data_IF_070461119922
#
_entry.id   IF_070461119922
#
_cell.length_a   1.000
_cell.length_b   1.000
_cell.length_c   1.000
_cell.angle_alpha   90.00
_cell.angle_beta   90.00
_cell.angle_gamma   90.00
#
_symmetry.space_group_name_H-M   'P 1'
#
loop_
_entity.id
_entity.type
_entity.pdbx_description
1 polymer ?
#
# COMPACT_ATOMS: atom_id res chain seq x y z
N UNK A 1 8.53 -0.34 16.71
CA UNK A 1 8.72 -1.28 15.97
C UNK A 1 8.57 -1.10 14.40
N UNK A 2 7.92 -0.44 13.87
CA UNK A 2 7.65 -0.20 12.31
C UNK A 2 8.52 0.53 11.78
N UNK A 3 8.85 1.85 12.62
CA UNK A 3 10.06 2.53 11.87
C UNK A 3 11.75 1.81 12.45
N UNK A 4 11.68 1.19 13.53
CA UNK A 4 12.51 0.63 13.67
C UNK A 4 12.96 -0.31 12.48
N UNK A 5 12.03 -1.20 12.24
CA UNK A 5 12.09 -2.24 11.06
C UNK A 5 12.71 -1.33 10.06
N UNK A 6 12.42 -0.58 9.68
CA UNK A 6 12.46 0.16 8.20
C UNK A 6 14.07 0.88 7.95
N UNK A 7 14.30 1.04 9.07
CA UNK A 7 15.55 2.01 9.26
C UNK A 7 16.62 1.89 9.96
N UNK A 8 16.49 0.55 10.54
CA UNK A 8 17.79 -0.44 11.14
C UNK A 8 18.26 -1.60 10.11
N UNK A 9 19.26 -1.73 10.13
CA UNK A 9 19.75 -3.31 9.52
C UNK A 9 18.31 -4.31 10.07
N UNK A 10 18.04 -5.33 8.90
CA UNK A 10 18.68 -5.46 7.23
C UNK A 10 18.22 -3.98 6.38
N UNK A 11 17.44 -3.64 6.44
CA UNK A 11 16.53 -2.98 5.76
C UNK A 11 17.08 -1.21 5.35
N UNK A 12 17.43 -0.71 6.57
CA UNK A 12 18.38 0.58 6.81
C UNK A 12 18.07 1.67 5.35
N UNK A 13 16.60 2.01 5.37
CA UNK A 13 15.99 3.21 4.86
C UNK A 13 16.26 4.53 5.62
N UNK A 14 16.69 5.12 4.50
CA UNK A 14 16.92 6.59 5.44
C UNK A 14 16.24 7.28 5.66
N UNK A 15 15.72 7.78 7.05
CA UNK A 15 14.55 8.86 7.82
C UNK A 15 13.96 9.68 6.77
N UNK A 16 14.81 10.44 5.94
CA UNK A 16 14.98 11.15 5.43
C UNK A 16 13.56 11.47 4.26
N UNK A 17 13.51 9.90 3.65
CA UNK A 17 12.91 9.57 2.53
C UNK A 17 11.65 8.79 3.17
N UNK A 18 11.45 9.03 4.16
CA UNK A 18 9.98 8.73 5.36
C UNK A 18 9.18 9.69 5.33
N UNK A 19 7.78 9.29 5.04
CA UNK A 19 6.95 10.55 5.10
C UNK A 19 5.50 9.77 6.15
N UNK A 20 5.36 10.14 6.76
CA UNK A 20 3.92 9.32 7.54
C UNK A 20 2.81 10.00 7.70
N UNK A 21 1.65 9.69 7.47
CA UNK A 21 0.33 10.09 7.39
C UNK A 21 -0.45 10.28 8.82
N UNK A 22 -1.66 11.13 9.32
CA UNK A 22 -1.91 10.64 10.40
C UNK A 22 -4.12 11.06 10.16
N UNK A 23 -4.85 10.16 10.77
CA UNK A 23 -5.91 10.76 10.39
C UNK A 23 -6.39 12.13 11.44
N UNK A 24 -7.19 12.71 10.43
CA UNK A 24 -7.54 14.30 10.40
C UNK A 24 -8.54 13.86 11.23
N UNK A 25 -9.54 13.38 11.91
CA UNK A 25 -10.76 13.90 12.06
C UNK A 25 -11.91 13.41 10.97
N UNK A 26 -13.09 13.49 11.22
CA UNK A 26 -14.39 13.30 10.30
C UNK A 26 -15.62 14.29 11.38
N UNK A 27 -15.85 15.27 10.96
CA UNK A 27 -17.09 15.96 11.92
C UNK A 27 -18.24 14.64 11.30
N UNK A 28 -18.34 14.40 10.07
CA UNK A 28 -19.34 13.54 9.79
C UNK A 28 -19.86 12.27 10.21
N UNK A 29 -18.62 11.76 11.05
CA UNK A 29 -18.97 10.46 12.00
C UNK A 29 -18.73 10.66 13.25
N UNK A 30 -18.39 12.00 13.80
CA UNK A 30 -17.80 12.45 14.71
C UNK A 30 -16.86 11.96 15.75
N UNK A 31 -16.05 11.87 14.91
CA UNK A 31 -14.52 11.01 14.87
C UNK A 31 -13.40 12.17 15.00
N UNK A 32 -13.04 12.72 16.01
CA UNK A 32 -11.70 13.45 16.51
C UNK A 32 -10.60 13.20 15.48
N UNK A 33 -9.80 14.03 15.62
CA UNK A 33 -8.27 14.24 14.63
C UNK A 33 -7.91 13.14 15.66
N UNK A 34 -6.90 12.31 15.04
CA UNK A 34 -5.38 11.40 15.71
C UNK A 34 -4.53 12.73 15.94
N UNK A 35 -4.30 12.95 16.85
CA UNK A 35 -3.24 13.39 17.67
C UNK A 35 -1.83 12.66 18.56
N UNK A 36 -2.48 11.56 19.01
CA UNK A 36 -1.65 10.71 19.46
C UNK A 36 -0.70 10.12 18.38
N UNK A 37 -0.95 9.66 17.47
CA UNK A 37 -0.10 9.09 16.37
C UNK A 37 0.75 9.98 16.22
N UNK A 38 0.58 11.59 15.98
CA UNK A 38 1.20 12.62 15.61
C UNK A 38 2.34 12.80 16.76
N UNK A 39 2.00 12.88 18.09
CA UNK A 39 2.88 13.10 19.50
C UNK A 39 3.71 11.64 19.32
N UNK A 40 3.51 10.40 19.17
CA UNK A 40 4.34 9.33 19.10
C UNK A 40 5.41 9.17 17.76
N UNK A 41 5.05 9.93 16.57
CA UNK A 41 6.02 9.97 15.92
C UNK A 41 7.25 10.61 16.20
N UNK A 42 6.35 12.39 16.50
CA UNK A 42 8.13 13.16 17.42
C UNK A 42 8.79 12.88 17.78
N UNK A 43 7.67 11.82 19.41
CA UNK A 43 8.75 11.47 20.13
C UNK A 43 9.48 10.37 19.55
N UNK A 44 9.50 9.50 18.94
CA UNK A 44 10.13 8.80 17.93
C UNK A 44 11.43 9.60 16.91
N UNK A 45 11.21 10.67 16.77
CA UNK A 45 12.17 11.11 16.04
C UNK A 45 11.99 11.66 14.80
N UNK A 46 11.05 11.38 14.48
CA UNK A 46 10.20 11.66 13.06
C UNK A 46 10.15 14.01 13.20
N UNK A 47 10.32 14.13 12.26
CA UNK A 47 10.20 15.68 11.87
C UNK A 47 8.94 16.35 11.24
N UNK A 48 8.63 17.20 11.88
CA UNK A 48 7.06 17.45 11.95
C UNK A 48 6.59 17.67 10.41
N UNK A 49 7.37 18.39 9.80
CA UNK A 49 7.29 18.57 8.37
C UNK A 49 7.74 17.23 7.50
N UNK A 50 7.54 15.91 8.24
CA UNK A 50 7.47 14.65 7.89
C UNK A 50 5.88 14.15 7.77
N UNK A 51 5.21 14.70 8.66
CA UNK A 51 4.21 13.99 9.36
C UNK A 51 3.00 14.65 8.76
N UNK A 52 2.12 14.23 7.75
CA UNK A 52 0.64 14.50 6.86
C UNK A 52 -0.40 14.14 7.57
N UNK A 53 -1.55 15.52 7.95
CA UNK A 53 -3.02 15.47 8.24
C UNK A 53 -3.28 14.90 7.18
N UNK A 54 -4.28 13.67 7.12
CA UNK A 54 -5.30 12.94 5.76
C UNK A 54 -6.66 12.72 6.22
N UNK A 55 -7.22 13.04 5.29
CA UNK A 55 -8.97 12.52 5.34
C UNK A 55 -9.38 11.56 5.88
N UNK A 56 -10.75 10.71 5.94
CA UNK A 56 -11.06 9.53 6.25
C UNK A 56 -10.87 8.83 5.03
N UNK A 57 -10.57 9.05 4.00
CA UNK A 57 -10.14 7.99 2.68
C UNK A 57 -9.17 7.09 2.73
N UNK A 58 -8.14 8.00 3.44
CA UNK A 58 -6.57 7.86 3.24
C UNK A 58 -6.75 6.82 4.66
N UNK A 59 -6.72 7.83 6.12
CA UNK A 59 -5.96 7.22 7.72
C UNK A 59 -7.33 6.96 8.03
N UNK A 60 -8.64 6.16 7.60
CA UNK A 60 -9.44 5.35 8.08
C UNK A 60 -9.91 4.13 7.61
N UNK A 61 -9.39 2.94 7.71
CA UNK A 61 -9.03 1.74 7.46
C UNK A 61 -10.01 1.02 7.67
N UNK A 62 -10.93 0.25 6.97
CA UNK A 62 -12.07 -0.94 7.01
C UNK A 62 -11.67 -2.06 6.19
N UNK A 63 -12.13 -3.21 6.79
CA UNK A 63 -12.23 -4.38 6.32
C UNK A 63 -13.20 -4.60 5.25
N UNK A 64 -14.37 -3.62 4.98
CA UNK A 64 -15.51 -3.78 4.05
C UNK A 64 -16.54 -3.18 4.42
N UNK A 65 -17.75 -3.10 3.89
CA UNK A 65 -18.90 -2.52 4.52
C UNK A 65 -19.59 -2.72 5.63
N UNK A 66 -19.19 -3.96 6.66
CA UNK A 66 -19.37 -3.92 7.41
C UNK A 66 -18.50 -4.56 8.49
N UNK A 67 -18.03 -4.08 9.67
CA UNK A 67 -16.76 -4.87 9.98
C UNK A 67 -15.54 -4.39 11.52
N UNK A 68 -15.07 -4.76 12.11
CA UNK A 68 -13.70 -4.26 12.11
C UNK A 68 -13.07 -2.72 11.29
N UNK A 69 -13.01 -1.75 11.96
CA UNK A 69 -12.29 -0.45 11.28
C UNK A 69 -11.41 0.63 12.49
N UNK A 70 -10.81 1.26 11.77
CA UNK A 70 -10.28 2.26 12.81
C UNK A 70 -9.08 3.71 11.95
N UNK A 71 -8.81 4.10 12.68
CA UNK A 71 -8.07 5.10 12.67
C UNK A 71 -6.07 4.12 11.79
N UNK A 72 -5.84 4.93 11.07
CA UNK A 72 -4.27 4.54 10.22
C UNK A 72 -3.51 5.27 10.29
N UNK A 73 -2.02 5.23 10.49
CA UNK A 73 -1.10 5.70 10.02
C UNK A 73 -0.23 4.91 9.34
N UNK A 74 -0.02 5.39 7.74
CA UNK A 74 0.69 5.54 7.04
C UNK A 74 2.24 5.54 6.98
N UNK A 75 3.24 5.04 6.38
CA UNK A 75 4.02 5.35 6.11
C UNK A 75 4.73 5.47 4.83
N UNK A 76 4.97 6.06 3.83
CA UNK A 76 5.23 6.26 2.84
C UNK A 76 6.80 6.54 2.73
N UNK A 77 7.62 6.31 1.38
CA UNK A 77 8.81 6.38 0.58
C UNK A 77 9.06 6.84 -0.34
N UNK A 78 9.45 8.58 -0.17
CA UNK A 78 10.20 8.96 -1.63
C UNK A 78 11.01 8.31 -2.49
N UNK A 79 10.70 7.72 -3.60
CA UNK A 79 11.86 7.06 -4.61
C UNK A 79 12.66 8.21 -4.89
N UNK A 80 12.04 9.50 -5.57
CA UNK A 80 13.23 10.04 -6.00
C UNK A 80 14.21 11.13 -5.08
N UNK A 81 13.80 11.25 -3.13
CA UNK A 81 14.46 12.44 -2.78
C UNK A 81 14.64 13.03 -3.02
N UNK A 82 13.16 14.43 -3.39
CA UNK A 82 13.01 15.55 -3.31
C UNK A 82 12.47 16.06 -2.17
N UNK A 83 12.91 16.23 -1.19
CA UNK A 83 12.24 16.60 0.25
C UNK A 83 11.08 18.18 0.08
N UNK A 84 11.43 19.30 -0.51
CA UNK A 84 10.69 20.44 -0.58
C UNK A 84 9.14 20.38 -1.36
N UNK A 85 8.78 19.10 -2.07
CA UNK A 85 7.37 18.78 -2.25
C UNK A 85 6.74 17.52 -2.16
N UNK A 86 7.80 16.80 -1.03
CA UNK A 86 7.46 15.52 -0.58
C UNK A 86 5.74 15.09 -0.23
N UNK A 87 5.53 15.93 1.33
CA UNK A 87 4.58 16.38 1.68
C UNK A 87 3.10 16.24 0.68
N UNK A 88 3.15 17.05 -0.33
CA UNK A 88 2.33 17.70 -1.29
C UNK A 88 2.16 16.35 -2.13
N UNK A 89 3.10 14.98 -2.27
CA UNK A 89 2.95 13.96 -3.32
C UNK A 89 2.36 12.82 -2.42
N UNK A 90 2.48 13.47 -0.76
CA UNK A 90 1.61 11.78 -0.34
C UNK A 90 0.46 11.56 -0.46
N UNK A 91 -0.02 10.43 -0.68
CA UNK A 91 -1.30 10.05 -1.59
C UNK A 91 -1.89 11.21 -2.63
N UNK A 92 -1.10 11.24 -3.68
CA UNK A 92 -1.39 12.07 -4.79
C UNK A 92 -1.41 11.19 -6.17
N UNK A 93 -1.53 10.54 -5.91
CA UNK A 93 -1.57 9.13 -7.22
C UNK A 93 -0.08 9.46 -7.70
N UNK A 94 0.76 9.58 -7.03
CA UNK A 94 2.65 9.63 -8.03
C UNK A 94 2.94 8.69 -7.56
N UNK A 95 3.90 8.19 -8.64
CA UNK A 95 4.59 6.65 -8.42
C UNK A 95 6.05 6.71 -8.10
N UNK A 96 6.35 8.07 -7.71
CA UNK A 96 7.63 8.56 -6.96
C UNK A 96 7.62 9.17 -5.81
N UNK A 97 6.93 8.83 -4.58
CA UNK A 97 6.22 8.68 -3.62
C UNK A 97 4.99 7.88 -3.30
N UNK A 98 5.68 6.58 -2.16
CA UNK A 98 4.53 5.50 -2.56
C UNK A 98 4.32 5.07 -0.90
N UNK A 99 3.37 4.60 -1.08
CA UNK A 99 2.86 4.17 0.56
C UNK A 99 3.53 2.62 0.34
N UNK A 100 4.57 2.18 1.91
CA UNK A 100 4.81 0.96 1.89
C UNK A 100 4.39 0.19 2.87
N UNK A 101 3.73 1.03 4.07
CA UNK A 101 3.24 0.55 5.50
C UNK A 101 2.33 1.25 6.01
N UNK A 102 0.95 0.40 5.75
CA UNK A 102 -0.46 0.93 6.74
C UNK A 102 -0.13 0.21 7.98
N UNK A 103 -0.70 1.30 9.19
CA UNK A 103 -0.82 0.69 10.42
C UNK A 103 -2.24 0.83 10.86
N UNK A 104 -2.72 0.22 11.44
CA UNK A 104 -4.26 0.14 11.55
C UNK A 104 -4.79 -0.15 13.11
N UNK A 105 -5.18 1.03 13.84
CA UNK A 105 -5.46 1.10 14.65
C UNK A 105 -6.66 0.88 15.12
N UNK A 106 -7.26 -0.52 15.04
CA UNK A 106 -8.37 -1.08 15.13
C UNK A 106 -8.89 -1.29 16.83
N UNK A 107 -10.45 -0.17 16.77
CA UNK A 107 -10.58 0.41 17.98
C UNK A 107 -12.05 0.86 17.19
N UNK A 108 -12.86 0.54 16.51
CA UNK A 108 -14.11 0.50 16.06
C UNK A 108 -14.99 -0.78 15.29
N UNK A 109 -15.79 -0.39 15.50
CA UNK A 109 -16.77 -1.29 14.28
C UNK A 109 -17.84 -0.73 13.55
N UNK A 110 -17.63 -0.57 11.91
CA UNK A 110 -19.07 -0.48 11.47
C UNK A 110 -19.51 -1.22 11.52
N UNK A 111 -21.01 -0.43 11.73
CA UNK A 111 -22.51 -1.28 11.57
C UNK A 111 -23.17 -1.26 10.27
N UNK A 112 -23.47 -0.18 9.95
CA UNK A 112 -23.64 0.20 8.65
C UNK A 112 -23.29 1.76 7.96
N UNK A 113 -23.77 1.81 7.12
CA UNK A 113 -22.85 3.05 5.93
C UNK A 113 -23.04 4.63 6.87
N UNK A 114 -23.93 4.53 7.66
CA UNK A 114 -24.11 5.89 8.90
C UNK A 114 -23.75 5.52 10.33
N UNK A 115 -23.24 4.00 10.62
CA UNK A 115 -22.97 3.61 12.36
C UNK A 115 -21.43 3.24 12.13
N UNK A 116 -20.91 4.03 13.12
CA UNK A 116 -19.53 3.55 13.59
C UNK A 116 -19.29 3.20 15.02
N UNK A 117 -19.35 2.58 15.57
CA UNK A 117 -19.44 1.79 17.03
C UNK A 117 -17.71 1.70 17.80
N UNK A 118 -17.15 2.12 19.18
CA UNK A 118 -16.35 1.79 19.54
C UNK A 118 -16.19 0.39 20.08
N UNK A 119 -15.02 -0.19 19.94
CA UNK A 119 -14.63 -1.31 20.32
C UNK A 119 -14.43 -1.73 21.76
N UNK A 120 -14.56 -2.69 22.68
CA UNK A 120 -14.35 -2.72 24.04
C UNK A 120 -13.00 -2.69 24.39
N UNK A 121 -12.55 -3.33 22.97
CA UNK A 121 -10.89 -3.85 23.27
C UNK A 121 -9.96 -3.25 21.56
N UNK A 122 -9.14 -2.51 22.19
CA UNK A 122 -7.99 -1.95 20.75
C UNK A 122 -6.88 -3.06 20.23
N UNK A 123 -6.98 -3.33 18.93
CA UNK A 123 -6.13 -4.27 18.31
C UNK A 123 -5.23 -3.39 17.29
N UNK A 124 -3.79 -3.34 17.02
CA UNK A 124 -3.32 -3.16 15.67
C UNK A 124 -3.08 -4.14 14.65
N UNK A 125 -3.84 -4.25 13.37
CA UNK A 125 -3.82 -4.51 12.48
C UNK A 125 -2.41 -3.60 11.12
N UNK A 126 -1.78 -4.43 10.63
CA UNK A 126 -0.90 -3.81 9.61
C UNK A 126 -0.07 -4.74 8.43
N UNK A 127 -0.02 -3.81 7.59
CA UNK A 127 0.05 -4.46 6.29
C UNK A 127 1.20 -3.73 5.35
N UNK A 128 2.25 -4.31 5.31
CA UNK A 128 3.70 -3.78 4.45
C UNK A 128 3.74 -4.36 3.41
N UNK A 129 3.52 -3.68 2.21
CA UNK A 129 3.24 -4.11 1.03
C UNK A 129 5.31 -4.56 0.54
N UNK A 130 5.32 -6.00 0.49
CA UNK A 130 6.90 -6.48 0.38
C UNK A 130 6.81 -6.15 -1.20
N UNK A 131 6.46 -6.48 -1.83
CA UNK A 131 6.83 -5.94 -3.42
C UNK A 131 7.50 -4.36 -3.34
N UNK A 132 6.79 -3.53 -2.89
CA UNK A 132 7.21 -2.25 -2.96
C UNK A 132 8.41 -2.07 -2.12
N UNK A 133 8.45 -2.68 -1.17
CA UNK A 133 9.45 -3.05 -0.10
C UNK A 133 10.65 -3.25 -1.12
N UNK A 134 10.91 -4.45 -1.78
CA UNK A 134 12.04 -5.11 -2.43
C UNK A 134 12.16 -3.79 -3.81
N UNK A 135 11.17 -3.21 -4.35
CA UNK A 135 11.64 -2.10 -5.46
C UNK A 135 12.26 -1.45 -4.60
N UNK A 136 12.31 -0.65 -3.27
CA UNK A 136 12.88 0.27 -2.93
C UNK A 136 14.29 -0.68 -2.75
N UNK A 137 14.43 -1.66 -1.73
CA UNK A 137 15.66 -2.34 -1.54
C UNK A 137 16.54 -2.29 -2.75
N UNK A 138 15.99 -2.90 -3.78
CA UNK A 138 16.86 -3.13 -5.26
C UNK A 138 17.16 -1.89 -5.97
N UNK A 139 16.53 -0.82 -5.12
CA UNK A 139 16.68 0.39 -6.14
C UNK A 139 15.89 0.76 -7.98
N UNK A 140 14.72 0.15 -7.90
CA UNK A 140 13.76 0.05 -8.42
C UNK A 140 12.75 0.81 -8.91
N UNK A 141 12.71 1.48 -9.76
CA UNK A 141 11.62 2.02 -10.01
C UNK A 141 10.03 1.64 -10.24
N UNK A 142 10.32 0.21 -10.59
CA UNK A 142 8.87 -0.38 -10.51
C UNK A 142 9.02 -1.76 -10.06
N UNK A 143 7.43 -2.53 -9.64
CA UNK A 143 7.54 -3.77 -9.23
C UNK A 143 8.37 -4.82 -10.05
N UNK A 144 7.79 -4.88 -11.35
CA UNK A 144 7.74 -5.91 -12.48
C UNK A 144 9.50 -5.60 -12.71
N UNK A 145 10.28 -4.91 -12.03
CA UNK A 145 11.58 -4.82 -12.24
C UNK A 145 12.43 -5.72 -11.44
N UNK A 146 12.08 -5.85 -10.73
CA UNK A 146 12.70 -6.57 -9.41
C UNK A 146 12.95 -7.98 -9.65
N UNK A 147 13.38 -9.19 -8.69
CA UNK A 147 13.60 -10.02 -8.83
C UNK A 147 12.12 -11.55 -8.32
N UNK A 148 11.27 -10.51 -7.70
CA UNK A 148 9.87 -11.09 -7.60
C UNK A 148 8.91 -11.51 -9.37
N UNK A 149 9.36 -10.80 -10.16
CA UNK A 149 8.74 -10.64 -11.34
C UNK A 149 9.69 -11.18 -12.63
N UNK A 150 11.15 -10.56 -12.88
CA UNK A 150 11.50 -10.98 -13.51
C UNK A 150 11.69 -12.19 -14.29
N UNK A 151 11.61 -13.13 -13.37
CA UNK A 151 11.84 -14.95 -13.63
C UNK A 151 10.19 -15.12 -14.54
N UNK A 152 9.29 -14.44 -13.86
CA UNK A 152 7.93 -14.63 -14.87
C UNK A 152 8.04 -13.95 -15.92
N UNK A 153 8.40 -13.04 -16.14
CA UNK A 153 8.73 -11.91 -17.66
C UNK A 153 9.29 -12.68 -18.71
N UNK A 154 10.76 -13.17 -18.35
CA UNK A 154 11.43 -13.45 -19.11
C UNK A 154 10.78 -15.17 -19.49
N UNK A 155 9.93 -15.71 -19.23
CA UNK A 155 9.20 -17.10 -19.08
C UNK A 155 8.04 -16.77 -19.92
N UNK A 156 7.43 -15.58 -19.72
CA UNK A 156 6.31 -14.94 -20.60
C UNK A 156 6.84 -14.75 -21.94
N UNK A 157 8.08 -14.31 -22.28
CA UNK A 157 8.71 -13.92 -23.50
C UNK A 157 9.42 -15.24 -24.12
N UNK A 158 9.82 -15.86 -23.35
CA UNK A 158 10.32 -17.19 -24.09
C UNK A 158 9.05 -18.15 -25.01
N UNK A 159 7.97 -18.33 -23.58
CA UNK A 159 6.66 -19.37 -24.00
C UNK A 159 6.22 -18.38 -25.05
N UNK A 160 5.73 -17.61 -25.00
CA UNK A 160 4.81 -16.30 -26.49
C UNK A 160 5.53 -15.93 -27.52
N UNK A 161 6.97 -16.33 -27.72
CA UNK A 161 7.56 -15.47 -28.94
C UNK A 161 7.69 -14.16 -29.04
N UNK A 162 7.02 -13.64 -27.95
CA UNK A 162 6.80 -11.91 -27.80
C UNK A 162 8.06 -11.11 -28.24
N UNK A 163 7.91 -10.02 -28.34
CA UNK A 163 8.83 -9.00 -28.36
C UNK A 163 9.67 -9.28 -26.53
N UNK A 164 10.95 -8.29 -26.09
CA UNK A 164 10.81 -8.12 -24.79
C UNK A 164 10.33 -7.60 -23.85
N UNK A 165 9.85 -7.95 -23.06
CA UNK A 165 9.25 -6.53 -22.50
C UNK A 165 10.14 -4.82 -21.98
N UNK A 166 9.67 -3.93 -22.46
CA UNK A 166 9.89 -2.46 -22.87
C UNK A 166 10.05 -1.51 -21.70
N UNK A 167 9.50 -2.39 -20.55
CA UNK A 167 9.58 -1.31 -19.33
C UNK A 167 8.85 0.25 -19.27
N UNK A 168 7.74 0.07 -20.09
CA UNK A 168 6.94 1.30 -20.46
C UNK A 168 5.67 1.29 -19.97
N UNK A 169 5.32 2.35 -19.04
CA UNK A 169 3.71 2.50 -18.60
C UNK A 169 3.71 3.52 -19.31
N UNK A 170 2.79 2.74 -20.58
CA UNK A 170 1.66 3.90 -21.74
C UNK A 170 0.65 4.21 -20.55
N UNK A 171 0.12 5.22 -20.76
CA UNK A 171 -1.52 5.41 -20.23
C UNK A 171 -2.43 5.20 -21.49
N UNK A 172 -2.05 5.94 -22.71
CA UNK A 172 -2.90 6.10 -23.96
C UNK A 172 -3.58 4.55 -24.82
N UNK A 173 -2.71 3.88 -24.23
CA UNK A 173 -3.49 2.32 -24.34
C UNK A 173 -3.37 1.05 -23.19
N UNK A 174 -4.58 0.59 -22.84
CA UNK A 174 -4.48 -0.37 -21.74
C UNK A 174 -4.42 -1.76 -21.93
N UNK A 175 -3.88 -1.78 -23.32
CA UNK A 175 -3.62 -3.39 -23.97
C UNK A 175 -1.83 -2.83 -24.64
N UNK A 176 -1.20 -2.04 -24.43
CA UNK A 176 0.20 -2.58 -24.94
C UNK A 176 1.21 -3.56 -24.56
N UNK A 177 1.67 -4.17 -24.89
CA UNK A 177 2.86 -5.21 -24.67
C UNK A 177 2.43 -5.04 -23.50
N UNK A 178 3.55 -4.50 -22.84
CA UNK A 178 4.00 -4.25 -21.29
C UNK A 178 3.19 -4.56 -20.43
N UNK A 179 2.13 -3.89 -20.42
CA UNK A 179 0.92 -3.97 -20.25
C UNK A 179 0.14 -5.56 -19.71
N UNK A 180 0.43 -6.04 -21.12
CA UNK A 180 0.03 -7.79 -21.54
C UNK A 180 1.37 -8.35 -20.39
N UNK A 181 2.04 -8.31 -20.07
CA UNK A 181 3.35 -8.86 -19.68
C UNK A 181 3.21 -8.58 -17.86
N UNK A 182 2.56 -7.88 -17.72
CA UNK A 182 2.51 -7.20 -16.33
C UNK A 182 1.13 -8.07 -15.77
N UNK A 183 -0.10 -8.14 -16.60
CA UNK A 183 -1.23 -8.60 -16.20
C UNK A 183 -1.07 -9.96 -16.44
N UNK A 184 -0.05 -11.21 -17.08
CA UNK A 184 0.48 -12.00 -17.05
C UNK A 184 0.72 -12.76 -15.89
N UNK A 185 2.01 -11.97 -15.61
CA UNK A 185 2.78 -12.35 -14.33
C UNK A 185 1.95 -11.87 -13.18
N UNK A 186 1.02 -11.01 -12.95
CA UNK A 186 0.01 -10.63 -12.13
C UNK A 186 -0.72 -12.06 -11.98
N UNK A 187 -1.38 -12.24 -12.65
CA UNK A 187 -2.38 -13.41 -12.95
C UNK A 187 -2.20 -14.54 -12.71
N UNK A 188 -0.73 -14.89 -13.04
CA UNK A 188 0.09 -16.00 -12.97
C UNK A 188 0.09 -16.26 -11.46
N UNK A 189 0.81 -15.68 -11.05
CA UNK A 189 0.73 -15.86 -8.87
C UNK A 189 -0.56 -15.67 -8.42
N UNK A 190 -1.84 -15.10 -8.77
CA UNK A 190 -2.94 -15.17 -8.15
C UNK A 190 -3.76 -16.80 -8.46
N UNK A 191 -3.65 -17.36 -9.83
CA UNK A 191 -4.71 -18.31 -9.81
C UNK A 191 -3.64 -19.65 -9.48
N UNK A 192 -2.29 -19.37 -9.38
CA UNK A 192 -1.25 -20.40 -8.72
C UNK A 192 -1.70 -20.30 -7.10
N UNK A 193 -1.57 -19.36 -6.89
CA UNK A 193 -2.02 -19.22 -5.10
C UNK A 193 -3.26 -19.38 -4.47
N UNK A 194 -4.38 -18.65 -6.10
CA UNK A 194 -5.97 -19.79 -5.23
C UNK A 194 -6.09 -20.99 -5.57
N UNK A 195 -5.51 -21.72 -6.39
CA UNK A 195 -5.53 -23.07 -6.83
C UNK A 195 -4.67 -24.00 -5.78
N UNK A 196 -3.83 -23.44 -4.95
CA UNK A 196 -3.19 -24.22 -4.31
C UNK A 196 -3.93 -24.05 -2.90
N UNK A 197 -4.72 -22.91 -2.63
CA UNK A 197 -5.46 -22.93 -1.20
C UNK A 197 -6.79 -23.87 -1.86
N UNK A 198 -7.20 -24.59 -2.99
CA UNK A 198 -8.20 -24.98 -2.98
C UNK A 198 -9.69 -23.99 -3.64
N UNK A 199 -9.35 -22.89 -4.14
CA UNK A 199 -10.12 -22.38 -4.93
C UNK A 199 -10.08 -22.24 -6.37
N UNK A 200 -11.09 -23.66 -6.31
CA UNK A 200 -11.50 -23.55 -8.08
C UNK A 200 -12.13 -22.92 -8.86
N UNK A 201 -12.25 -22.69 -9.83
CA UNK A 201 -12.55 -22.09 -10.50
C UNK A 201 -14.11 -22.60 -10.86
N UNK A 202 -15.64 -21.69 -10.57
CA UNK A 202 -16.97 -22.47 -10.80
C UNK A 202 -17.76 -21.64 -11.90
N UNK A 203 -18.40 -22.54 -12.78
CA UNK A 203 -19.39 -21.13 -13.32
C UNK A 203 -20.45 -20.60 -13.03
N UNK A 204 -20.67 -19.66 -13.17
CA UNK A 204 -21.60 -18.99 -12.27
C UNK A 204 -22.99 -19.35 -12.46
N UNK A 205 -23.47 -20.08 -11.34
CA UNK A 205 -24.80 -20.25 -11.19
C UNK A 205 -25.64 -19.44 -11.75
N UNK A 206 -26.93 -19.18 -12.87
CA UNK A 206 -27.48 -18.81 -13.22
C UNK A 206 -28.78 -18.28 -11.68
N UNK A 207 -29.10 -17.66 -10.91
CA UNK A 207 -29.68 -17.36 -10.38
C UNK A 207 -31.03 -17.01 -10.71
N UNK A 208 -31.81 -18.15 -10.92
CA UNK A 208 -33.38 -18.01 -11.16
C UNK A 208 -33.91 -17.44 -9.52
#
# INVERSE_FOLDING_TARGET
MALEFLTKPPVSLPLDRLYFTKFGGSDQYGLPCDEETRDIWLELGVPRDHIKKEGMKCNFWEMGSTGPCGYSSEIHYDMKGEPSSALARVNADRNDLIEIWNIVFISHKRVSADTIVPLSKNYIDTGLGFERLVTILQNKTSTYDTDLFLPLLETIEKVSGAKPYGRTFTTSNRTDLDTSYRMLSDYSRMITVALADNMFPVAKSSRN
#
